data_IF_138735341129
#
_entry.id   IF_138735341129
#
_cell.length_a   1.000
_cell.length_b   1.000
_cell.length_c   1.000
_cell.angle_alpha   90.00
_cell.angle_beta   90.00
_cell.angle_gamma   90.00
#
_symmetry.space_group_name_H-M   'P 1'
#
loop_
_entity.id
_entity.type
_entity.pdbx_description
1 polymer ?
#
# COMPACT_ATOMS: atom_id res chain seq x y z
N UNK A 1 3.85 -6.83 13.82
CA UNK A 1 3.10 -7.81 13.89
C UNK A 1 1.48 -7.43 14.46
N UNK A 2 0.76 -6.82 13.69
CA UNK A 2 -0.81 -6.58 14.15
C UNK A 2 -1.01 -7.73 13.95
N UNK A 3 -2.19 -8.04 14.89
CA UNK A 3 -2.77 -8.96 15.10
C UNK A 3 -4.02 -8.22 15.63
N UNK A 4 -5.08 -7.62 14.52
CA UNK A 4 -6.60 -7.42 14.50
C UNK A 4 -7.41 -8.33 14.95
N UNK A 5 -8.33 -8.89 15.82
CA UNK A 5 -9.46 -9.13 15.95
C UNK A 5 -10.18 -8.88 15.04
N UNK A 6 -11.34 -9.15 13.89
CA UNK A 6 -13.01 -9.17 13.40
C UNK A 6 -13.95 -8.46 14.27
N UNK A 7 -14.07 -7.38 13.63
CA UNK A 7 -15.42 -6.86 14.46
C UNK A 7 -16.57 -8.25 14.27
N UNK A 8 -17.72 -7.94 15.51
CA UNK A 8 -18.12 -9.40 15.36
C UNK A 8 -19.85 -8.75 14.80
N UNK A 9 -19.94 -8.85 13.89
CA UNK A 9 -21.71 -8.26 12.95
C UNK A 9 -22.05 -9.43 13.63
N UNK A 10 -23.61 -8.92 14.34
CA UNK A 10 -24.51 -9.66 14.84
C UNK A 10 -25.83 -9.36 13.78
N UNK A 11 -25.67 -10.56 13.36
CA UNK A 11 -27.00 -10.64 12.42
C UNK A 11 -28.29 -10.89 13.12
N UNK A 12 -28.97 -10.08 12.60
CA UNK A 12 -30.59 -10.01 12.48
C UNK A 12 -31.05 -10.42 11.22
N UNK A 13 -31.96 -11.09 11.12
CA UNK A 13 -32.49 -11.61 9.84
C UNK A 13 -33.59 -10.73 9.96
N UNK A 14 -34.31 -10.51 8.76
CA UNK A 14 -35.18 -10.34 8.60
C UNK A 14 -35.52 -10.54 6.64
N UNK A 15 -36.49 -11.63 6.40
CA UNK A 15 -37.02 -12.41 5.48
C UNK A 15 -37.92 -11.52 4.71
N UNK A 16 -38.15 -10.89 3.30
CA UNK A 16 -39.15 -10.91 2.11
C UNK A 16 -38.65 -10.90 0.96
N UNK A 17 -39.85 -11.70 0.02
CA UNK A 17 -39.67 -12.48 -1.00
C UNK A 17 -39.69 -11.27 -2.13
N UNK A 18 -38.86 -12.30 -3.38
CA UNK A 18 -39.86 -11.85 -4.86
C UNK A 18 -39.26 -10.26 -5.40
N UNK A 19 -37.96 -10.76 -6.17
CA UNK A 19 -38.19 -9.97 -7.93
C UNK A 19 -37.23 -10.77 -8.62
N UNK A 20 -37.56 -11.31 -9.25
CA UNK A 20 -37.16 -11.68 -10.43
C UNK A 20 -36.37 -11.07 -11.31
N UNK A 21 -35.03 -10.95 -11.81
CA UNK A 21 -34.32 -10.59 -12.89
C UNK A 21 -33.59 -11.27 -13.68
N UNK A 22 -33.73 -11.25 -14.79
CA UNK A 22 -33.38 -12.35 -16.12
C UNK A 22 -31.69 -12.11 -16.25
N UNK A 23 -31.61 -13.64 -16.15
CA UNK A 23 -29.88 -14.35 -16.34
C UNK A 23 -29.42 -13.77 -18.37
N UNK A 24 -28.36 -12.54 -17.94
CA UNK A 24 -27.81 -12.41 -19.28
C UNK A 24 -26.42 -13.51 -18.62
N UNK A 25 -26.12 -13.92 -19.63
CA UNK A 25 -24.77 -14.62 -19.82
C UNK A 25 -24.00 -14.35 -20.21
N UNK A 26 -22.70 -13.50 -19.28
CA UNK A 26 -21.84 -13.03 -18.82
C UNK A 26 -20.44 -14.28 -19.41
N UNK A 27 -20.61 -14.14 -20.48
CA UNK A 27 -19.15 -15.16 -20.76
C UNK A 27 -17.89 -13.98 -21.73
N UNK A 28 -16.73 -14.59 -21.25
CA UNK A 28 -15.40 -13.03 -21.59
C UNK A 28 -15.83 -11.50 -20.37
N UNK A 29 -15.58 -11.43 -18.95
CA UNK A 29 -14.65 -10.69 -18.49
C UNK A 29 -13.20 -10.91 -17.95
N UNK A 30 -12.35 -11.17 -18.91
CA UNK A 30 -11.06 -11.70 -18.17
C UNK A 30 -10.01 -10.81 -17.03
N UNK A 31 -9.94 -11.73 -15.93
CA UNK A 31 -9.81 -11.26 -14.59
C UNK A 31 -8.40 -9.72 -14.63
N UNK A 32 -8.99 -9.47 -13.79
CA UNK A 32 -7.97 -8.09 -13.13
C UNK A 32 -8.74 -7.69 -12.34
N UNK A 33 -8.80 -9.06 -11.14
CA UNK A 33 -9.42 -8.52 -9.55
C UNK A 33 -8.01 -8.67 -9.17
N UNK A 34 -8.29 -7.42 -8.88
CA UNK A 34 -7.12 -7.16 -7.39
C UNK A 34 -7.83 -7.98 -6.35
N UNK A 35 -6.64 -8.94 -5.87
CA UNK A 35 -7.42 -10.02 -5.03
C UNK A 35 -7.14 -9.39 -3.27
N UNK A 36 -8.68 -9.13 -3.01
CA UNK A 36 -9.07 -9.12 -2.10
C UNK A 36 -7.98 -9.97 -0.70
N UNK A 37 -8.08 -9.13 0.39
CA UNK A 37 -7.09 -9.52 1.42
C UNK A 37 -7.95 -10.15 2.53
N UNK A 38 -8.90 -11.50 1.85
CA UNK A 38 -9.60 -12.51 2.80
C UNK A 38 -8.93 -13.38 3.17
N UNK A 39 -7.62 -14.03 2.55
CA UNK A 39 -7.35 -15.36 1.99
C UNK A 39 -6.40 -15.41 2.86
N UNK A 40 -5.20 -14.76 3.91
CA UNK A 40 -3.80 -15.33 4.34
C UNK A 40 -3.78 -16.52 4.82
N UNK A 41 -4.96 -17.17 5.48
CA UNK A 41 -5.01 -18.71 6.40
C UNK A 41 -4.91 -19.70 4.74
N UNK A 42 -5.63 -18.84 3.93
CA UNK A 42 -5.88 -20.50 2.52
C UNK A 42 -4.77 -20.07 1.67
N UNK A 43 -3.13 -19.88 1.89
CA UNK A 43 -2.26 -20.03 1.39
C UNK A 43 -1.56 -20.97 1.90
N UNK A 44 -1.78 -21.65 3.12
CA UNK A 44 -1.39 -22.64 3.48
C UNK A 44 -1.39 -24.48 3.09
N UNK A 45 -2.91 -24.34 2.63
CA UNK A 45 -3.23 -25.82 2.18
C UNK A 45 -2.04 -26.66 1.72
N UNK A 46 -2.26 -28.02 1.83
CA UNK A 46 -0.73 -28.77 1.14
C UNK A 46 -1.16 -28.40 -1.02
N UNK A 47 -2.30 -28.23 -0.75
CA UNK A 47 -2.65 -28.47 -2.08
C UNK A 47 -2.17 -27.44 -2.77
N UNK A 48 -1.86 -26.16 -2.27
CA UNK A 48 -1.28 -25.61 -2.71
C UNK A 48 0.54 -25.19 -2.76
N UNK A 49 1.07 -26.14 -1.74
CA UNK A 49 2.51 -26.23 -1.72
C UNK A 49 3.33 -27.09 -3.31
N UNK A 50 2.52 -27.95 -3.92
CA UNK A 50 2.34 -28.91 -5.37
C UNK A 50 2.18 -27.27 -6.02
N UNK A 51 1.80 -26.52 -6.13
CA UNK A 51 1.48 -25.77 -7.26
C UNK A 51 2.29 -24.50 -7.13
N UNK A 52 2.57 -24.06 -5.75
CA UNK A 52 3.40 -23.08 -5.76
C UNK A 52 5.30 -23.23 -6.23
N UNK A 53 5.61 -24.68 -5.59
CA UNK A 53 6.61 -25.68 -6.67
C UNK A 53 6.98 -25.12 -8.31
N UNK A 54 5.96 -25.47 -8.93
CA UNK A 54 5.58 -25.38 -9.74
C UNK A 54 5.54 -24.13 -10.54
N UNK A 55 5.22 -23.20 -9.75
CA UNK A 55 5.54 -21.57 -10.21
C UNK A 55 6.69 -21.36 -9.66
N UNK A 56 7.37 -21.62 -8.78
CA UNK A 56 9.16 -21.33 -8.18
C UNK A 56 9.60 -21.50 -9.27
N UNK A 57 9.87 -23.17 -10.02
CA UNK A 57 10.23 -23.69 -10.81
C UNK A 57 10.29 -22.51 -12.31
N UNK A 58 9.39 -21.89 -12.74
CA UNK A 58 8.83 -21.30 -13.68
C UNK A 58 9.60 -19.50 -13.68
N UNK A 59 9.42 -19.54 -12.68
CA UNK A 59 9.86 -18.22 -12.39
C UNK A 59 11.36 -17.90 -11.85
N UNK A 60 11.67 -18.93 -11.12
CA UNK A 60 13.55 -19.26 -10.92
C UNK A 60 14.03 -19.47 -12.58
N UNK A 61 13.63 -20.50 -13.23
CA UNK A 61 14.22 -20.47 -14.56
C UNK A 61 14.28 -19.57 -15.76
N UNK A 62 13.27 -19.02 -15.07
CA UNK A 62 13.02 -17.30 -16.52
C UNK A 62 13.65 -16.14 -15.96
N UNK A 63 13.95 -15.42 -14.93
CA UNK A 63 14.31 -14.53 -14.59
C UNK A 63 15.20 -14.42 -12.97
N UNK A 64 16.18 -14.68 -12.48
CA UNK A 64 16.77 -14.44 -11.57
C UNK A 64 16.50 -13.23 -10.66
N UNK A 65 16.02 -13.28 -9.77
CA UNK A 65 15.94 -11.37 -8.81
C UNK A 65 17.44 -11.32 -8.66
N UNK A 66 17.78 -9.77 -9.29
CA UNK A 66 19.19 -8.98 -8.73
C UNK A 66 19.54 -9.31 -7.20
N UNK A 67 20.32 -9.39 -7.01
CA UNK A 67 21.16 -9.30 -5.49
C UNK A 67 20.94 -7.16 -5.29
N UNK A 68 20.13 -6.94 -4.16
CA UNK A 68 19.71 -6.09 -3.85
C UNK A 68 21.06 -5.50 -2.47
N UNK A 69 20.90 -4.40 -2.17
CA UNK A 69 21.73 -3.78 -1.28
C UNK A 69 21.32 -3.47 -0.08
N UNK A 70 21.69 -3.67 1.22
CA UNK A 70 21.33 -3.94 2.54
C UNK A 70 20.47 -2.38 2.79
N UNK A 71 19.94 -2.02 3.16
CA UNK A 71 19.08 -0.92 3.14
C UNK A 71 19.60 -0.34 4.91
N UNK A 72 20.46 0.59 4.59
CA UNK A 72 21.42 1.32 5.71
C UNK A 72 21.14 2.76 5.60
N UNK A 73 20.52 3.51 5.13
CA UNK A 73 20.50 5.05 4.49
C UNK A 73 18.89 5.23 4.42
N UNK A 74 18.32 6.04 5.21
CA UNK A 74 16.78 6.24 5.11
C UNK A 74 16.71 8.09 5.65
N UNK A 75 16.00 8.92 4.53
CA UNK A 75 16.00 10.18 4.65
C UNK A 75 17.23 11.02 4.85
N UNK A 76 18.15 10.65 4.24
CA UNK A 76 19.69 10.95 4.14
C UNK A 76 20.20 11.00 5.71
N UNK A 77 20.04 9.80 6.51
CA UNK A 77 20.47 9.73 7.86
C UNK A 77 20.64 8.12 8.06
N UNK A 78 22.35 7.78 8.30
CA UNK A 78 22.77 6.25 8.35
C UNK A 78 22.29 5.57 9.59
N UNK A 79 21.61 4.20 9.25
CA UNK A 79 20.61 3.49 10.79
C UNK A 79 21.66 2.56 10.49
N UNK A 80 21.14 1.78 11.73
CA UNK A 80 21.17 0.64 11.85
C UNK A 80 20.76 -0.70 10.97
N UNK A 81 21.10 -1.59 10.04
CA UNK A 81 19.82 -2.27 9.23
C UNK A 81 18.83 -2.78 10.17
N UNK A 82 18.67 -3.35 11.30
CA UNK A 82 17.25 -3.57 12.60
C UNK A 82 16.44 -2.54 12.27
N UNK A 83 17.23 -1.12 12.25
CA UNK A 83 15.84 0.01 12.62
C UNK A 83 15.20 0.55 11.34
N UNK A 84 15.30 -0.07 10.08
CA UNK A 84 15.27 0.91 8.82
C UNK A 84 13.78 0.43 8.91
N UNK A 85 12.99 -0.83 9.08
CA UNK A 85 11.68 -1.13 8.82
C UNK A 85 10.95 0.00 10.11
N UNK A 86 11.69 0.00 10.79
CA UNK A 86 10.86 1.39 12.25
C UNK A 86 11.00 2.55 11.50
N UNK A 87 12.04 3.12 10.84
CA UNK A 87 11.98 4.32 9.84
C UNK A 87 11.38 4.53 9.18
N UNK A 88 11.23 3.62 8.37
CA UNK A 88 10.10 3.09 6.93
C UNK A 88 8.22 3.50 7.26
N UNK A 89 8.47 2.84 8.66
CA UNK A 89 7.04 2.55 9.31
C UNK A 89 6.45 3.87 10.05
N UNK A 90 7.42 4.59 10.31
CA UNK A 90 7.14 5.84 10.70
C UNK A 90 6.96 6.86 9.83
N UNK A 91 7.44 6.81 8.78
CA UNK A 91 7.75 8.22 7.44
C UNK A 91 6.70 7.76 7.11
N UNK A 92 5.89 6.25 6.82
CA UNK A 92 4.85 6.10 5.78
C UNK A 92 3.56 6.92 6.53
N UNK A 93 3.56 6.24 8.06
CA UNK A 93 2.32 6.91 8.85
C UNK A 93 2.59 8.52 9.13
N UNK A 94 3.75 9.23 8.85
CA UNK A 94 3.84 10.88 8.81
C UNK A 94 3.39 11.06 7.56
N UNK A 95 3.52 10.72 6.49
CA UNK A 95 3.08 10.71 5.06
C UNK A 95 1.77 10.61 5.15
N UNK A 96 0.75 9.67 5.27
CA UNK A 96 -0.31 9.11 5.71
C UNK A 96 -1.37 10.28 6.37
N UNK A 97 -0.81 10.46 7.42
CA UNK A 97 -1.47 10.78 8.53
C UNK A 97 -0.85 12.71 9.27
N UNK A 98 0.30 12.80 9.08
CA UNK A 98 0.53 14.22 9.89
C UNK A 98 -0.17 15.04 9.17
N UNK A 99 -0.91 15.43 8.65
CA UNK A 99 -1.97 16.76 8.38
C UNK A 99 -2.89 16.87 9.66
N UNK A 100 -3.28 15.34 10.01
CA UNK A 100 -4.70 15.01 11.26
C UNK A 100 -4.26 15.64 12.50
N UNK A 101 -2.29 15.89 12.50
CA UNK A 101 -2.27 15.90 13.78
C UNK A 101 -0.72 17.58 13.81
N UNK A 102 -1.24 18.32 12.90
CA UNK A 102 -0.17 19.42 13.10
C UNK A 102 1.36 19.17 12.47
N UNK A 103 1.14 18.06 11.82
CA UNK A 103 3.00 17.87 11.20
C UNK A 103 3.50 18.40 10.01
N UNK A 104 4.51 19.41 10.20
CA UNK A 104 4.71 19.68 8.99
C UNK A 104 5.44 19.05 8.29
N UNK A 105 5.77 19.61 7.06
CA UNK A 105 6.48 19.15 5.97
C UNK A 105 7.98 18.72 6.48
N UNK A 106 8.62 17.41 6.59
CA UNK A 106 10.16 17.62 6.98
C UNK A 106 10.10 17.18 9.10
N UNK A 107 9.24 17.51 9.22
CA UNK A 107 9.45 17.01 10.72
C UNK A 107 9.82 15.79 11.56
N UNK A 108 9.35 14.95 10.69
CA UNK A 108 9.50 13.29 10.69
C UNK A 108 10.51 12.71 10.12
N UNK A 109 11.23 13.41 9.13
CA UNK A 109 13.04 13.37 8.97
C UNK A 109 13.63 14.21 9.81
N UNK A 110 13.38 15.23 10.73
CA UNK A 110 14.11 16.05 11.77
C UNK A 110 14.14 15.23 12.99
N UNK A 111 13.00 14.57 13.27
CA UNK A 111 12.95 13.44 14.56
C UNK A 111 14.06 12.50 14.66
N UNK A 112 14.19 11.64 13.29
CA UNK A 112 14.75 11.01 12.70
C UNK A 112 16.11 11.12 12.96
N UNK A 113 16.99 12.31 12.08
CA UNK A 113 17.61 13.04 12.41
C UNK A 113 18.36 13.40 13.98
N UNK A 114 17.15 14.13 14.00
CA UNK A 114 17.69 13.77 16.02
C UNK A 114 17.96 12.72 16.56
N UNK A 115 17.14 11.62 16.58
CA UNK A 115 17.40 10.61 17.35
C UNK A 115 18.54 10.15 17.17
N UNK A 116 19.39 10.36 15.68
CA UNK A 116 20.16 9.56 15.31
C UNK A 116 21.64 10.06 15.64
N UNK A 117 21.39 11.47 15.22
CA UNK A 117 22.60 12.61 15.48
C UNK A 117 22.91 13.03 16.67
N UNK A 118 22.62 12.63 17.85
CA UNK A 118 21.44 13.46 18.73
C UNK A 118 21.24 14.97 18.63
N UNK A 119 21.28 15.61 19.65
CA UNK A 119 20.91 16.95 19.60
C UNK A 119 21.86 18.05 19.34
N UNK A 120 22.28 18.66 18.15
CA UNK A 120 23.31 19.43 18.23
C UNK A 120 22.63 21.22 18.12
N UNK A 121 23.22 21.39 19.84
CA UNK A 121 23.17 22.75 20.23
C UNK A 121 21.83 23.59 20.32
N UNK A 122 22.01 24.17 21.25
CA UNK A 122 20.84 24.78 21.99
C UNK A 122 19.39 24.62 22.62
N UNK A 123 19.58 24.27 23.88
CA UNK A 123 18.67 23.66 24.66
C UNK A 123 17.09 24.56 24.66
N UNK A 124 17.51 25.26 24.05
CA UNK A 124 16.12 26.20 23.64
C UNK A 124 14.85 26.16 22.75
N UNK A 125 15.14 24.90 22.02
CA UNK A 125 14.13 24.72 20.76
C UNK A 125 14.26 23.20 21.45
N UNK A 126 11.95 23.17 21.39
CA UNK A 126 12.09 21.90 21.80
C UNK A 126 12.16 20.97 20.68
N UNK A 127 12.52 19.61 21.18
CA UNK A 127 12.72 18.50 20.44
C UNK A 127 11.37 17.88 19.36
N UNK A 128 11.89 18.06 17.94
CA UNK A 128 10.91 17.18 17.47
C UNK A 128 10.26 16.06 17.75
N UNK A 129 11.19 15.07 17.96
CA UNK A 129 10.64 13.74 18.56
C UNK A 129 9.81 13.79 19.59
N UNK A 130 9.99 14.73 20.62
CA UNK A 130 9.25 14.83 21.73
C UNK A 130 7.71 15.91 21.10
N UNK A 131 7.83 16.56 20.31
CA UNK A 131 6.82 17.26 19.83
C UNK A 131 5.74 16.06 19.15
N UNK A 132 6.32 15.61 18.27
CA UNK A 132 5.50 14.24 17.89
C UNK A 132 4.89 13.36 18.72
N UNK A 133 5.41 13.03 19.87
CA UNK A 133 4.97 12.06 21.22
C UNK A 133 3.49 12.74 21.50
N UNK A 134 3.93 14.56 21.76
CA UNK A 134 3.08 14.96 22.71
C UNK A 134 1.76 15.19 21.64
N UNK A 135 1.96 15.30 20.44
CA UNK A 135 0.78 15.51 19.25
C UNK A 135 0.01 14.05 19.56
N UNK A 136 0.79 13.29 18.90
CA UNK A 136 0.18 11.46 18.91
C UNK A 136 -0.24 11.44 20.55
N UNK A 137 0.02 11.69 21.82
CA UNK A 137 -0.78 10.97 22.88
C UNK A 137 -1.76 12.41 23.35
N UNK A 138 -2.28 13.76 22.55
CA UNK A 138 -2.83 13.88 22.49
C UNK A 138 -4.29 14.10 21.75
N UNK A 139 -3.63 13.56 20.67
CA UNK A 139 -4.85 13.40 19.53
C UNK A 139 -5.78 11.66 20.50
N UNK A 140 -4.36 10.73 21.20
CA UNK A 140 -5.23 9.33 21.61
C UNK A 140 -6.25 9.78 22.84
N UNK A 141 -5.74 10.89 23.93
CA UNK A 141 -6.60 11.41 24.99
C UNK A 141 -7.85 11.84 24.79
N UNK A 142 -7.27 12.51 23.55
CA UNK A 142 -8.66 13.11 23.56
C UNK A 142 -9.89 11.98 22.92
N UNK A 143 -9.59 11.25 22.50
CA UNK A 143 -10.54 10.47 21.78
C UNK A 143 -11.41 9.14 23.41
N UNK A 144 -10.47 9.28 24.03
CA UNK A 144 -10.86 8.51 25.47
C UNK A 144 -11.48 9.28 26.35
N UNK A 145 -11.80 10.70 25.67
CA UNK A 145 -12.75 11.72 27.09
C UNK A 145 -11.66 11.76 28.12
N UNK A 146 -10.70 11.47 28.34
CA UNK A 146 -9.61 11.48 29.27
C UNK A 146 -9.15 12.76 29.15
N UNK A 147 -9.94 13.60 30.55
CA UNK A 147 -9.49 15.37 31.07
C UNK A 147 -8.05 15.89 30.72
N UNK A 148 -7.62 16.03 29.26
CA UNK A 148 -6.27 16.33 29.26
C UNK A 148 -5.68 17.40 29.32
N UNK A 149 -4.95 17.54 30.44
CA UNK A 149 -3.81 19.20 30.91
C UNK A 149 -3.24 19.42 29.68
N UNK A 150 -2.85 20.45 29.47
CA UNK A 150 -2.09 20.70 28.03
C UNK A 150 -0.62 20.29 28.53
N UNK A 151 -0.06 18.52 27.98
CA UNK A 151 1.37 18.05 27.85
C UNK A 151 2.51 19.46 27.70
N UNK A 152 3.18 18.96 28.57
CA UNK A 152 4.52 20.03 28.82
C UNK A 152 5.93 19.25 28.32
N UNK A 153 6.47 19.82 27.39
CA UNK A 153 7.55 19.00 26.75
C UNK A 153 8.43 19.28 27.61
N UNK A 154 8.34 19.82 29.09
CA UNK A 154 9.33 19.44 30.23
C UNK A 154 8.72 18.81 31.22
N UNK A 155 9.75 18.20 32.14
CA UNK A 155 9.74 17.69 33.50
C UNK A 155 9.02 18.70 34.43
N UNK A 156 7.96 18.19 35.15
CA UNK A 156 7.03 18.66 35.91
C UNK A 156 6.07 17.72 35.52
N UNK A 157 4.40 18.06 36.68
CA UNK A 157 3.30 17.23 37.29
C UNK A 157 2.29 16.72 35.45
N UNK A 158 2.65 18.22 34.33
CA UNK A 158 1.81 17.70 33.25
C UNK A 158 3.25 17.27 32.20
N UNK A 159 4.05 16.35 32.60
CA UNK A 159 5.29 15.68 31.65
C UNK A 159 4.73 14.80 30.72
N UNK A 160 4.94 15.02 29.28
CA UNK A 160 4.47 14.08 28.36
C UNK A 160 4.79 12.78 28.70
N UNK A 161 5.98 12.69 29.45
CA UNK A 161 6.76 11.35 29.71
C UNK A 161 6.16 10.39 30.71
N UNK A 162 5.70 11.22 31.29
CA UNK A 162 4.41 10.35 32.56
C UNK A 162 3.44 10.06 32.11
N UNK A 163 2.63 10.68 30.86
CA UNK A 163 2.01 10.44 30.27
C UNK A 163 1.69 9.09 29.33
N UNK A 164 3.17 9.29 28.92
CA UNK A 164 3.46 8.06 28.01
C UNK A 164 3.32 6.91 28.62
N UNK A 165 4.04 7.05 30.27
CA UNK A 165 4.70 5.48 30.78
C UNK A 165 2.99 5.26 31.23
N UNK A 166 2.30 5.95 31.70
CA UNK A 166 0.86 5.80 31.96
C UNK A 166 0.37 5.08 30.82
N UNK A 167 0.09 5.66 29.97
CA UNK A 167 -0.17 4.73 28.69
C UNK A 167 0.13 3.65 28.48
N UNK A 168 1.82 3.27 28.08
CA UNK A 168 2.37 2.09 28.24
C UNK A 168 1.76 0.84 28.92
N UNK A 169 1.61 1.59 30.43
CA UNK A 169 1.17 0.59 31.30
C UNK A 169 0.21 -0.68 30.92
N UNK A 170 -0.93 0.38 30.39
CA UNK A 170 -2.00 -0.86 30.13
C UNK A 170 -2.27 -1.46 29.20
N UNK A 171 -0.66 -1.92 28.44
CA UNK A 171 -0.62 -2.34 27.36
C UNK A 171 0.72 -3.66 28.06
N UNK A 172 0.12 -5.16 28.10
CA UNK A 172 1.66 -5.93 28.67
C UNK A 172 2.63 -5.70 27.53
N UNK A 173 2.64 -6.36 26.83
CA UNK A 173 3.28 -6.28 25.61
C UNK A 173 4.76 -5.23 25.68
N UNK A 174 4.33 -4.04 26.11
CA UNK A 174 5.24 -2.85 25.95
C UNK A 174 5.78 -2.56 27.26
N UNK A 175 5.06 -3.32 28.39
CA UNK A 175 5.23 -2.82 29.81
C UNK A 175 6.40 -3.66 30.06
N UNK A 176 6.34 -4.57 29.66
CA UNK A 176 8.03 -5.71 29.45
C UNK A 176 9.04 -4.89 29.30
N UNK A 177 9.27 -4.01 27.65
CA UNK A 177 10.59 -3.17 27.47
C UNK A 177 10.72 -1.85 28.28
N UNK A 178 9.15 -1.32 28.33
CA UNK A 178 9.16 0.06 29.16
C UNK A 178 8.33 -0.19 30.00
N UNK A 179 8.71 -0.51 31.26
CA UNK A 179 8.35 -0.24 32.56
C UNK A 179 7.62 0.75 32.82
N UNK A 180 7.03 1.14 33.93
CA UNK A 180 6.19 2.53 34.27
C UNK A 180 7.74 3.25 34.84
N UNK A 181 7.69 2.76 35.90
CA UNK A 181 8.53 3.41 36.86
C UNK A 181 9.77 3.86 36.55
N UNK A 182 10.39 3.61 35.03
CA UNK A 182 11.45 3.73 34.15
C UNK A 182 11.41 5.81 33.65
N UNK A 183 9.58 6.02 33.46
CA UNK A 183 9.53 7.34 32.76
C UNK A 183 9.29 8.45 34.47
N UNK A 184 9.37 7.75 35.56
CA UNK A 184 9.53 8.62 36.68
C UNK A 184 10.69 9.26 36.58
N UNK A 185 11.33 9.49 36.26
CA UNK A 185 12.81 9.96 36.23
C UNK A 185 13.30 11.12 35.27
N UNK A 186 11.81 11.33 34.38
CA UNK A 186 12.08 12.32 33.65
C UNK A 186 12.87 12.18 32.19
N UNK A 187 12.92 13.52 31.29
CA UNK A 187 13.35 13.85 29.90
C UNK A 187 14.53 13.10 29.96
N UNK A 188 15.56 12.88 30.89
CA UNK A 188 16.92 12.34 31.07
C UNK A 188 17.16 11.11 30.38
N UNK A 189 15.62 10.17 30.55
CA UNK A 189 15.36 8.78 30.79
C UNK A 189 15.47 8.01 29.57
N UNK A 190 14.30 9.01 28.96
CA UNK A 190 14.06 9.38 27.33
C UNK A 190 15.25 9.32 26.40
N UNK A 191 16.37 10.44 26.82
CA UNK A 191 17.56 10.59 25.77
C UNK A 191 18.59 9.11 25.93
N UNK A 192 18.29 8.67 26.69
CA UNK A 192 19.33 7.26 27.23
C UNK A 192 18.68 6.20 26.07
N UNK A 193 17.40 6.20 25.95
CA UNK A 193 16.86 4.75 24.69
C UNK A 193 17.74 4.84 23.93
N UNK A 194 17.94 3.35 23.22
CA UNK A 194 18.31 3.50 22.21
C UNK A 194 17.28 4.17 20.82
N UNK A 195 18.20 4.18 19.94
CA UNK A 195 16.96 4.74 18.60
C UNK A 195 16.09 3.68 18.46
N UNK A 196 16.04 2.44 18.60
CA UNK A 196 15.33 1.46 18.37
C UNK A 196 14.37 1.06 19.46
N UNK A 197 14.51 1.97 20.62
CA UNK A 197 13.60 2.01 21.82
C UNK A 197 12.85 3.39 21.64
N UNK A 198 13.14 4.58 21.20
CA UNK A 198 12.92 5.85 20.63
C UNK A 198 11.56 4.83 19.88
N UNK A 199 11.82 4.50 18.45
CA UNK A 199 11.41 4.58 17.18
C UNK A 199 9.95 3.18 17.43
N UNK A 200 10.42 2.33 18.69
CA UNK A 200 9.35 1.63 19.20
C UNK A 200 8.28 2.26 19.96
N UNK A 201 8.40 2.98 20.44
CA UNK A 201 7.60 3.71 21.80
C UNK A 201 6.72 4.52 20.65
N UNK A 202 7.23 5.17 19.44
CA UNK A 202 6.77 6.14 18.69
C UNK A 202 5.93 5.47 17.51
N UNK A 203 6.30 4.20 16.91
CA UNK A 203 5.32 3.56 16.25
C UNK A 203 4.50 2.74 16.64
N UNK A 204 4.76 2.55 18.07
CA UNK A 204 3.18 1.79 19.12
C UNK A 204 2.39 3.14 19.22
N UNK A 205 2.34 4.46 19.29
CA UNK A 205 1.53 5.59 19.44
C UNK A 205 1.16 5.70 18.18
N UNK A 206 1.69 5.88 17.08
CA UNK A 206 1.37 5.59 15.55
C UNK A 206 0.06 4.40 15.44
N UNK A 207 0.51 3.73 16.04
CA UNK A 207 -0.35 2.02 15.93
C UNK A 207 -1.67 2.47 16.50
N UNK A 208 -1.83 2.74 17.42
CA UNK A 208 -3.06 3.63 19.09
C UNK A 208 -3.49 4.70 18.09
N UNK A 209 -2.74 5.59 17.21
CA UNK A 209 -3.64 6.58 16.88
C UNK A 209 -4.80 6.50 15.67
N UNK A 210 -3.89 5.38 15.23
CA UNK A 210 -5.18 5.02 13.82
C UNK A 210 -6.31 4.19 14.44
N UNK A 211 -6.83 3.94 15.38
CA UNK A 211 -7.61 3.77 16.37
C UNK A 211 -8.60 4.65 17.13
N UNK A 212 -8.27 6.02 16.64
CA UNK A 212 -8.79 6.90 17.10
C UNK A 212 -10.11 7.30 16.46
N UNK A 213 -11.12 8.03 16.48
CA UNK A 213 -12.31 8.51 15.55
C UNK A 213 -11.65 9.22 14.57
N UNK A 214 -10.75 10.50 15.06
CA UNK A 214 -10.24 11.32 13.48
C UNK A 214 -9.44 10.88 12.74
N UNK A 215 -8.98 9.82 13.22
CA UNK A 215 -7.94 8.96 11.89
C UNK A 215 -8.89 7.91 11.28
N UNK A 216 -9.92 7.33 11.70
CA UNK A 216 -10.64 6.22 11.52
C UNK A 216 -11.38 7.40 10.61
N UNK A 217 -12.37 8.36 10.61
CA UNK A 217 -12.90 9.23 10.15
C UNK A 217 -12.14 9.67 8.64
N UNK A 218 -11.00 9.80 8.71
CA UNK A 218 -9.90 10.17 7.69
C UNK A 218 -9.69 9.14 6.54
N UNK A 219 -9.40 7.70 7.51
CA UNK A 219 -9.08 6.34 6.64
C UNK A 219 -10.94 6.20 6.18
N UNK A 220 -12.01 6.52 6.63
CA UNK A 220 -12.85 5.92 5.73
C UNK A 220 -13.49 6.93 4.66
N UNK A 221 -13.30 7.73 4.96
CA UNK A 221 -13.51 9.13 4.03
C UNK A 221 -12.52 8.57 2.96
N UNK A 222 -11.49 8.30 2.79
CA UNK A 222 -10.28 8.46 1.84
C UNK A 222 -10.89 6.31 0.97
N UNK A 223 -11.33 5.61 1.79
CA UNK A 223 -11.56 4.41 1.25
C UNK A 223 -12.74 4.86 0.23
N UNK A 224 -14.03 5.30 0.88
CA UNK A 224 -15.34 6.47 0.15
C UNK A 224 -14.74 6.52 -1.11
N UNK A 225 -13.73 8.14 -1.26
CA UNK A 225 -13.50 8.58 -2.14
C UNK A 225 -12.71 7.06 -3.33
N UNK A 226 -11.64 6.88 -2.91
CA UNK A 226 -11.10 5.21 -3.84
C UNK A 226 -12.03 4.89 -4.28
N UNK A 227 -13.18 4.40 -3.62
CA UNK A 227 -14.01 3.32 -4.37
C UNK A 227 -15.02 4.28 -5.73
N UNK A 228 -15.23 5.41 -5.48
CA UNK A 228 -16.16 6.22 -5.78
C UNK A 228 -15.03 6.42 -7.17
N UNK A 229 -13.40 6.66 -7.07
CA UNK A 229 -12.86 7.02 -8.60
C UNK A 229 -12.19 5.82 -9.12
N UNK A 230 -12.50 4.56 -8.57
CA UNK A 230 -12.36 3.18 -8.87
C UNK A 230 -13.86 3.11 -10.07
N UNK A 231 -14.73 3.05 -9.12
CA UNK A 231 -16.39 2.53 -10.20
C UNK A 231 -16.43 3.96 -11.71
N UNK A 232 -15.69 5.03 -11.31
CA UNK A 232 -16.11 5.91 -12.72
C UNK A 232 -14.48 5.61 -13.56
N UNK A 233 -13.63 5.24 -12.75
CA UNK A 233 -12.40 4.61 -13.96
C UNK A 233 -12.79 3.43 -14.63
N UNK A 234 -13.69 2.27 -13.74
CA UNK A 234 -14.29 1.40 -14.33
C UNK A 234 -15.28 1.56 -15.87
N UNK A 235 -16.33 2.80 -15.09
CA UNK A 235 -17.57 3.12 -16.25
C UNK A 235 -17.12 3.70 -17.88
N UNK A 236 -15.05 4.02 -17.52
CA UNK A 236 -14.24 5.03 -18.49
C UNK A 236 -14.03 4.04 -19.59
N UNK A 237 -13.47 2.81 -18.72
CA UNK A 237 -13.02 1.53 -19.59
C UNK A 237 -14.18 0.62 -20.66
N UNK A 238 -15.49 0.76 -19.81
CA UNK A 238 -16.33 0.00 -20.15
C UNK A 238 -16.76 0.91 -21.31
N UNK A 239 -16.69 2.29 -21.56
CA UNK A 239 -17.25 2.97 -22.44
C UNK A 239 -16.20 3.20 -23.48
N UNK A 240 -15.32 2.94 -23.36
CA UNK A 240 -14.24 3.06 -24.54
C UNK A 240 -14.14 1.69 -25.06
N UNK A 241 -14.22 0.20 -24.29
CA UNK A 241 -14.61 -1.09 -24.72
C UNK A 241 -15.88 -0.94 -25.87
N UNK A 242 -16.86 -0.25 -25.34
CA UNK A 242 -18.27 -0.30 -26.11
C UNK A 242 -18.00 0.71 -27.42
N UNK A 243 -17.37 2.11 -27.65
CA UNK A 243 -17.41 2.52 -28.67
C UNK A 243 -16.31 1.80 -29.83
N UNK A 244 -15.25 1.23 -28.97
CA UNK A 244 -14.49 -0.11 -29.93
C UNK A 244 -15.01 -1.22 -30.78
N UNK A 245 -16.22 -1.47 -29.84
CA UNK A 245 -16.77 -2.34 -30.67
C UNK A 245 -18.25 -1.66 -31.51
N UNK A 246 -18.48 -0.40 -31.36
CA UNK A 246 -19.47 -0.18 -32.16
C UNK A 246 -18.82 0.27 -33.55
N UNK A 247 -17.40 1.05 -33.43
CA UNK A 247 -16.78 0.99 -34.89
C UNK A 247 -16.05 -0.36 -35.65
N UNK A 248 -16.04 -1.02 -34.82
CA UNK A 248 -15.80 -2.78 -35.52
C UNK A 248 -17.17 -3.19 -36.24
N UNK A 249 -18.04 -2.99 -35.64
CA UNK A 249 -19.44 -3.05 -36.03
C UNK A 249 -19.60 -2.33 -36.99
N UNK A 250 -20.15 -1.26 -37.26
CA UNK A 250 -20.36 -0.02 -38.03
C UNK A 250 -19.40 0.07 -39.98
N UNK A 251 -18.23 -0.78 -39.21
CA UNK A 251 -17.34 -0.85 -40.12
C UNK A 251 -17.51 -2.30 -41.33
N UNK A 252 -17.77 -3.25 -40.24
CA UNK A 252 -18.26 -4.44 -40.98
C UNK A 252 -19.78 -4.42 -41.69
N UNK A 253 -20.78 -3.43 -41.27
CA UNK A 253 -21.57 -2.59 -41.23
C UNK A 253 -21.36 -2.18 -43.09
N UNK A 254 -20.68 -1.48 -43.24
CA UNK A 254 -20.14 -0.62 -44.63
C UNK A 254 -19.60 -1.65 -45.10
N UNK A 255 -18.76 -2.43 -45.09
CA UNK A 255 -18.14 -3.41 -46.32
C UNK A 255 -19.74 -4.65 -47.00
N UNK A 256 -20.52 -4.51 -45.77
CA UNK A 256 -21.54 -5.24 -46.56
C UNK A 256 -22.30 -4.87 -47.35
N UNK A 257 -22.99 -3.06 -46.55
CA UNK A 257 -23.44 -2.03 -47.69
C UNK A 257 -22.69 -2.13 -49.31
N UNK A 258 -21.07 -2.24 -49.72
CA UNK A 258 -20.35 -1.81 -50.45
C UNK A 258 -20.58 -3.36 -51.32
N UNK A 259 -20.47 -4.13 -50.90
CA UNK A 259 -21.11 -5.49 -51.50
C UNK A 259 -22.39 -5.81 -52.32
N UNK A 260 -23.49 -5.66 -51.49
CA UNK A 260 -24.58 -5.36 -51.82
C UNK A 260 -24.64 -4.45 -52.83
N UNK A 261 -24.45 -3.21 -52.74
CA UNK A 261 -24.57 -1.86 -53.95
C UNK A 261 -24.14 -2.54 -55.49
N UNK A 262 -22.98 -3.57 -55.31
CA UNK A 262 -22.62 -4.25 -56.77
C UNK A 262 -23.27 -4.85 -57.41
N UNK A 263 -24.55 -5.14 -56.77
CA UNK A 263 -25.87 -6.24 -56.97
C UNK A 263 -25.14 -7.92 -56.81
N UNK A 264 -23.90 -7.68 -55.70
CA UNK A 264 -23.82 -9.07 -55.25
C UNK A 264 -22.21 -9.47 -55.72
N UNK A 265 -21.84 -8.37 -56.66
CA UNK A 265 -20.21 -8.98 -57.44
C UNK A 265 -19.33 -8.47 -56.47
N UNK A 266 -18.21 -9.52 -56.27
CA UNK A 266 -17.31 -9.27 -55.39
C UNK A 266 -16.92 -7.73 -55.69
N UNK A 267 -15.86 -7.17 -54.61
CA UNK A 267 -15.25 -5.97 -54.90
C UNK A 267 -14.10 -6.41 -55.43
N UNK A 268 -13.39 -5.69 -55.97
CA UNK A 268 -11.82 -5.41 -56.31
C UNK A 268 -11.11 -5.73 -55.53
N UNK A 269 -9.98 -6.79 -55.66
CA UNK A 269 -9.19 -6.61 -54.98
C UNK A 269 -8.59 -5.58 -54.06
N UNK A 270 -8.26 -4.31 -54.98
CA UNK A 270 -7.65 -3.00 -54.49
C UNK A 270 -8.69 -2.59 -53.44
N UNK A 271 -9.75 -2.62 -54.15
CA UNK A 271 -10.92 -2.15 -53.09
C UNK A 271 -11.11 -2.30 -51.70
N UNK A 272 -11.23 -4.03 -51.52
CA UNK A 272 -10.74 -4.71 -50.51
C UNK A 272 -9.82 -4.27 -49.64
N UNK A 273 -8.09 -4.09 -50.38
CA UNK A 273 -7.34 -3.89 -49.62
C UNK A 273 -7.45 -2.51 -48.94
N UNK A 274 -8.12 -1.62 -49.79
CA UNK A 274 -8.14 -0.01 -49.06
C UNK A 274 -9.15 -0.33 -48.21
N UNK A 275 -10.53 -0.75 -48.06
CA UNK A 275 -10.88 -0.63 -47.28
C UNK A 275 -10.43 -2.01 -45.63
N UNK A 276 -9.73 -2.56 -45.57
CA UNK A 276 -9.00 -3.61 -44.56
C UNK A 276 -8.17 -2.76 -44.05
N UNK A 277 -7.31 -1.98 -45.30
CA UNK A 277 -6.22 -1.07 -44.41
C UNK A 277 -7.13 0.23 -43.33
N UNK A 278 -8.29 0.77 -44.68
CA UNK A 278 -8.31 1.77 -43.27
C UNK A 278 -9.50 1.21 -41.78
N UNK A 279 -9.85 0.10 -42.34
CA UNK A 279 -10.53 -0.50 -40.90
C UNK A 279 -8.85 -0.82 -39.81
N UNK A 280 -8.43 -1.31 -40.27
CA UNK A 280 -7.14 -2.08 -39.22
C UNK A 280 -6.31 -0.33 -38.52
N UNK A 281 -6.33 0.28 -39.55
CA UNK A 281 -5.81 1.92 -39.08
C UNK A 281 -6.39 2.69 -37.81
N UNK A 282 -7.70 2.64 -38.37
CA UNK A 282 -9.13 2.86 -37.20
C UNK A 282 -9.22 1.96 -36.13
N UNK A 283 -8.93 0.81 -36.04
CA UNK A 283 -9.08 -0.22 -35.35
C UNK A 283 -7.70 -0.14 -34.31
N UNK A 284 -6.49 0.51 -34.89
CA UNK A 284 -5.90 0.54 -34.34
C UNK A 284 -5.50 1.65 -33.07
N UNK A 285 -6.16 2.26 -33.77
CA UNK A 285 -6.28 3.71 -33.19
C UNK A 285 -7.58 4.02 -32.19
N UNK A 286 -8.30 2.93 -31.80
CA UNK A 286 -9.43 2.93 -31.47
C UNK A 286 -9.14 2.40 -30.10
N UNK A 287 -8.03 1.08 -30.41
CA UNK A 287 -7.41 0.30 -29.65
C UNK A 287 -6.26 1.10 -28.76
N UNK A 288 -5.48 1.92 -29.09
CA UNK A 288 -4.73 2.98 -28.87
C UNK A 288 -5.20 3.73 -27.74
N UNK A 289 -6.33 4.53 -28.49
CA UNK A 289 -7.62 5.11 -27.18
C UNK A 289 -7.70 4.31 -26.08
N UNK A 290 -8.29 3.25 -26.10
CA UNK A 290 -8.38 2.43 -25.45
C UNK A 290 -7.73 2.07 -24.41
N UNK A 291 -6.26 1.56 -24.58
CA UNK A 291 -5.18 1.44 -23.96
C UNK A 291 -4.60 2.66 -23.38
N UNK A 292 -4.61 3.59 -24.01
CA UNK A 292 -3.99 5.16 -23.32
C UNK A 292 -5.27 5.20 -22.02
N UNK A 293 -6.65 5.17 -22.03
CA UNK A 293 -7.56 5.39 -21.06
C UNK A 293 -7.36 4.23 -19.94
N UNK A 294 -6.82 3.22 -20.44
CA UNK A 294 -6.61 2.48 -18.75
C UNK A 294 -5.08 2.33 -18.83
N UNK A 295 -4.05 3.42 -19.25
CA UNK A 295 -2.94 3.66 -18.91
C UNK A 295 -2.86 4.95 -17.58
N UNK A 296 -4.18 6.03 -17.97
CA UNK A 296 -4.48 7.46 -17.22
C UNK A 296 -5.39 6.67 -16.25
N UNK A 297 -6.49 5.77 -16.13
CA UNK A 297 -6.71 5.47 -15.61
C UNK A 297 -6.20 4.78 -14.02
N UNK A 298 -5.22 4.08 -14.31
CA UNK A 298 -4.17 3.64 -13.58
C UNK A 298 -3.05 4.30 -12.73
N UNK A 299 -3.12 5.78 -13.32
CA UNK A 299 -2.23 6.93 -13.05
C UNK A 299 -3.08 7.49 -11.63
N UNK A 300 -4.49 7.55 -12.08
CA UNK A 300 -5.52 8.15 -10.86
C UNK A 300 -5.98 6.90 -10.39
N UNK A 301 -5.58 5.74 -10.39
CA UNK A 301 -6.45 4.91 -9.14
C UNK A 301 -4.89 4.66 -8.17
N UNK A 302 -3.90 5.77 -7.96
CA UNK A 302 -2.94 5.53 -7.23
C UNK A 302 -3.58 6.12 -6.00
N UNK A 303 -3.71 4.76 -5.14
CA UNK A 303 -4.06 4.09 -3.85
C UNK A 303 -3.61 5.64 -3.14
N UNK A 304 -5.22 6.42 -2.01
CA UNK A 304 -4.44 7.29 -1.45
C UNK A 304 -3.73 6.42 0.15
N UNK A 305 -2.56 7.72 0.53
CA UNK A 305 -1.60 6.92 1.55
C UNK A 305 -2.35 7.22 3.04
N UNK A 306 -3.78 7.14 3.28
CA UNK A 306 -4.42 7.01 4.61
C UNK A 306 -4.85 5.33 4.22
N UNK A 307 -5.33 5.14 3.61
CA UNK A 307 -5.45 3.31 3.05
C UNK A 307 -4.08 2.55 3.62
N UNK A 308 -4.54 1.33 4.18
CA UNK A 308 -3.50 0.34 3.86
C UNK A 308 -2.30 0.11 2.92
N UNK A 309 -1.09 0.88 3.39
CA UNK A 309 -0.68 0.33 1.94
C UNK A 309 -0.31 -0.97 1.79
N UNK A 310 -0.01 -1.20 0.34
CA UNK A 310 0.22 -2.72 0.02
C UNK A 310 0.87 -2.90 -0.81
N UNK A 311 2.10 -4.07 -0.09
CA UNK A 311 3.11 -4.36 -1.48
C UNK A 311 2.90 -4.36 -2.53
N UNK A 312 3.91 -4.19 -3.49
CA UNK A 312 3.81 -3.91 -5.13
C UNK A 312 4.00 -5.71 -5.16
N UNK A 313 4.30 -6.90 -4.78
CA UNK A 313 4.01 -8.48 -4.89
C UNK A 313 4.46 -8.79 -3.18
N UNK A 314 4.32 -10.03 -3.02
CA UNK A 314 4.34 -10.82 -1.73
C UNK A 314 4.65 -12.19 -2.93
N UNK A 315 6.00 -12.24 -2.75
CA UNK A 315 6.85 -13.47 -3.37
C UNK A 315 6.19 -14.83 -2.63
N UNK A 316 6.64 -16.05 -3.48
CA UNK A 316 6.45 -17.39 -2.97
C UNK A 316 6.88 -17.84 -1.66
N UNK A 317 8.64 -16.81 -1.35
CA UNK A 317 9.48 -16.95 -0.35
C UNK A 317 8.87 -16.07 0.76
N UNK A 318 7.93 -15.65 0.75
CA UNK A 318 7.61 -14.49 2.10
C UNK A 318 8.36 -13.15 1.60
N UNK A 319 9.04 -12.85 0.81
CA UNK A 319 9.44 -11.76 0.70
C UNK A 319 8.57 -10.41 0.18
N UNK A 320 8.59 -9.45 0.67
CA UNK A 320 7.67 -8.02 -0.15
C UNK A 320 8.48 -7.63 -0.52
N UNK A 321 7.85 -6.36 -2.14
CA UNK A 321 8.48 -5.81 -2.34
C UNK A 321 7.57 -4.62 -2.27
N UNK A 322 8.12 -3.45 -2.49
CA UNK A 322 7.32 -2.22 -1.71
C UNK A 322 7.69 -0.87 -2.55
N UNK A 323 6.84 0.01 -3.27
CA UNK A 323 7.13 1.16 -3.45
C UNK A 323 6.69 2.09 -2.69
N UNK A 324 7.23 3.02 -1.28
CA UNK A 324 6.98 4.05 -0.62
C UNK A 324 7.25 5.46 -1.29
N UNK A 325 6.33 6.19 -0.76
CA UNK A 325 6.29 7.43 -1.03
C UNK A 325 7.55 8.06 -0.24
N UNK A 326 7.48 7.64 0.87
CA UNK A 326 8.11 8.49 2.12
C UNK A 326 9.80 8.32 1.84
N UNK A 327 9.97 6.80 1.64
CA UNK A 327 11.08 6.46 0.85
C UNK A 327 12.46 7.30 -0.17
N UNK A 328 11.58 7.51 -1.43
CA UNK A 328 11.53 8.55 -2.50
C UNK A 328 10.74 8.66 -3.55
N UNK A 329 9.73 9.59 -2.74
CA UNK A 329 8.95 9.33 -3.98
C UNK A 329 8.37 8.68 -5.19
N UNK A 330 8.21 7.28 -4.67
CA UNK A 330 7.99 5.88 -4.91
C UNK A 330 8.74 5.73 -6.51
N UNK A 331 10.01 6.41 -6.29
CA UNK A 331 10.84 5.98 -7.49
C UNK A 331 11.33 4.70 -7.61
N UNK A 332 11.82 4.45 -6.09
CA UNK A 332 12.63 2.41 -5.91
C UNK A 332 11.87 2.20 -5.19
N UNK A 333 11.88 0.59 -5.81
CA UNK A 333 11.54 -0.62 -5.11
C UNK A 333 12.42 -1.04 -3.84
N UNK A 334 11.70 -1.30 -3.06
CA UNK A 334 12.67 -1.82 -1.66
C UNK A 334 11.72 -3.28 -1.64
N UNK A 335 12.82 -4.30 -1.05
CA UNK A 335 12.14 -5.38 -0.43
C UNK A 335 12.60 -5.97 0.67
N UNK A 336 11.80 -6.04 1.51
CA UNK A 336 11.27 -6.69 2.96
C UNK A 336 11.61 -7.81 2.85
N UNK A 337 12.55 -8.25 3.39
CA UNK A 337 12.89 -9.89 4.03
C UNK A 337 12.23 -10.09 4.82
N UNK A 338 11.17 -11.00 5.63
CA UNK A 338 11.16 -12.05 6.75
C UNK A 338 11.84 -12.79 6.55
N UNK A 339 12.75 -12.40 7.65
CA UNK A 339 13.97 -14.14 7.48
C UNK A 339 13.06 -15.33 7.71
N UNK A 340 14.42 -16.71 8.26
CA UNK A 340 13.41 -17.43 8.46
C UNK A 340 12.29 -17.93 9.45
N UNK A 341 11.28 -18.30 9.38
CA UNK A 341 10.12 -18.18 10.56
C UNK A 341 9.86 -18.98 11.51
N UNK A 342 10.90 -19.89 11.17
CA UNK A 342 11.38 -20.88 12.01
C UNK A 342 12.35 -20.49 13.51
N UNK A 343 13.22 -19.46 13.06
CA UNK A 343 14.18 -18.99 13.74
C UNK A 343 13.20 -17.78 15.27
N UNK A 344 14.14 -18.19 16.50
CA UNK A 344 13.40 -17.93 17.43
C UNK A 344 13.52 -15.77 17.67
N UNK A 345 13.91 -15.32 16.63
CA UNK A 345 14.27 -14.10 16.45
C UNK A 345 14.05 -14.23 14.72
N UNK A 346 13.01 -13.65 13.93
CA UNK A 346 12.85 -13.33 12.62
C UNK A 346 13.67 -12.10 12.67
N UNK A 347 14.74 -11.98 12.00
CA UNK A 347 15.30 -11.12 11.87
C UNK A 347 14.44 -9.73 10.60
N UNK A 348 13.97 -8.88 10.25
CA UNK A 348 13.68 -8.54 9.50
C UNK A 348 14.30 -7.89 8.94
N UNK A 349 14.67 -8.37 7.64
CA UNK A 349 15.65 -7.08 7.28
C UNK A 349 15.65 -6.50 5.52
N UNK A 350 15.34 -5.19 5.47
CA UNK A 350 14.95 -4.22 4.48
C UNK A 350 16.73 -4.01 3.02
N UNK A 351 15.91 -4.37 1.73
CA UNK A 351 17.38 -4.11 0.60
C UNK A 351 16.50 -2.87 -0.10
N UNK A 352 17.77 -2.41 -1.05
CA UNK A 352 16.87 -0.87 -1.46
C UNK A 352 17.95 -1.82 -2.84
N UNK A 353 17.57 -1.30 -4.31
CA UNK A 353 18.36 -1.78 -5.56
C UNK A 353 18.59 -0.12 -6.20
N UNK A 354 19.67 -0.40 -7.08
CA UNK A 354 20.39 0.52 -8.03
C UNK A 354 19.66 0.87 -8.53
N UNK A 355 19.57 1.97 -9.59
CA UNK A 355 18.60 2.13 -10.49
C UNK A 355 18.71 1.66 -11.93
N UNK A 356 20.22 0.65 -11.68
CA UNK A 356 20.63 -0.17 -13.00
C UNK A 356 19.64 -1.25 -13.01
N UNK A 357 19.33 -2.06 -11.72
CA UNK A 357 18.80 -3.09 -11.25
C UNK A 357 17.21 -2.96 -11.46
N UNK A 358 16.70 -1.71 -11.00
CA UNK A 358 14.52 -1.54 -11.40
C UNK A 358 14.12 -1.92 -12.70
N UNK A 359 14.82 -1.94 -13.92
CA UNK A 359 13.90 -2.70 -14.48
C UNK A 359 14.21 -4.07 -14.54
N UNK A 360 15.20 -4.54 -14.20
CA UNK A 360 15.23 -6.03 -14.08
C UNK A 360 14.07 -6.49 -12.65
N UNK A 361 13.79 -5.71 -11.68
CA UNK A 361 13.21 -6.00 -10.42
C UNK A 361 11.43 -5.80 -11.28
N UNK A 362 11.29 -5.25 -12.24
CA UNK A 362 10.40 -4.85 -12.62
C UNK A 362 9.72 -6.07 -13.67
N UNK A 363 10.90 -6.51 -14.23
CA UNK A 363 10.39 -7.77 -14.95
C UNK A 363 10.41 -8.92 -14.12
N UNK A 364 11.02 -8.97 -12.94
CA UNK A 364 10.80 -10.17 -12.29
C UNK A 364 9.37 -10.03 -11.36
N UNK A 365 9.23 -8.66 -11.42
CA UNK A 365 7.79 -9.01 -10.29
C UNK A 365 6.49 -9.10 -11.49
N UNK A 366 6.27 -8.82 -12.69
CA UNK A 366 6.23 -8.73 -13.11
C UNK A 366 5.47 -10.40 -14.28
N UNK A 367 6.69 -10.86 -14.36
CA UNK A 367 6.56 -12.23 -14.48
C UNK A 367 5.66 -12.77 -13.47
N UNK A 368 6.41 -12.97 -12.09
CA UNK A 368 5.97 -13.39 -11.12
C UNK A 368 4.51 -13.52 -10.99
N UNK A 369 4.06 -12.20 -11.02
CA UNK A 369 2.36 -11.68 -10.60
C UNK A 369 1.69 -12.82 -12.00
N UNK A 370 2.40 -12.68 -13.12
CA UNK A 370 1.60 -13.10 -14.52
C UNK A 370 1.68 -15.07 -14.36
N UNK A 371 2.65 -15.49 -13.63
CA UNK A 371 2.93 -16.99 -13.04
C UNK A 371 1.96 -17.41 -12.30
N UNK A 372 1.25 -16.11 -11.19
CA UNK A 372 0.72 -16.38 -10.09
C UNK A 372 -0.81 -16.36 -11.14
N UNK A 373 -1.44 -15.39 -11.87
CA UNK A 373 -2.68 -15.44 -11.99
C UNK A 373 -2.81 -16.20 -13.26
N UNK A 374 -1.80 -16.82 -13.94
CA UNK A 374 -2.69 -18.39 -14.69
C UNK A 374 -3.04 -19.32 -14.05
N UNK A 375 -2.78 -19.68 -12.83
CA UNK A 375 -3.54 -20.27 -11.60
C UNK A 375 -4.67 -19.99 -10.83
N UNK A 376 -5.29 -19.09 -11.35
CA UNK A 376 -6.46 -19.07 -11.01
C UNK A 376 -7.73 -18.66 -11.42
N UNK A 377 -7.45 -19.52 -13.13
CA UNK A 377 -8.44 -19.60 -14.07
C UNK A 377 -9.05 -21.23 -14.37
#
# INVERSE_FOLDING_TARGET
MVNMKKPRITEQMSKNDDAVVPKVHDDDISAMDVIGNDNLETIMNPSSKSCWKQINEVVHNEIPLPRGSILTNVAGVDLAPEDAGQVLQFLEFCNAFGQAFDLKKGHAEAAIREMVKGRRGCRTQSSFVIQIHIQLLALIQEDIDERCPTLSPTDGQNSWLLSLGDFVSKYPFMSKDFPPDRFNKGNAIYEELSISGKLKLLNFLCDETLNTMELRDIIDEQILELDESRKEAKAKILAAKEKEKEVKKKKQDEIAKAVLAKNGAPLSISEHEALMSQIKEETSQAHAEMEEAKAMVSKESQRSDAVRSVPLLLDIKGRAFWRLKSYNNSKYILLQGMGDWDSDSPSEKWFTFDEAQIPEVERYISVTRQAMSIKYV
#
